data_IF_463249405780
#
_entry.id   IF_463249405780
#
_cell.length_a   1.000
_cell.length_b   1.000
_cell.length_c   1.000
_cell.angle_alpha   90.00
_cell.angle_beta   90.00
_cell.angle_gamma   90.00
#
_symmetry.space_group_name_H-M   'P 1'
#
loop_
_entity.id
_entity.type
_entity.pdbx_description
1 polymer ?
#
# COMPACT_ATOMS: atom_id res chain seq x y z
N UNK A 1 7.31 7.58 -6.25
CA UNK A 1 6.36 9.12 -6.26
C UNK A 1 5.32 8.69 -5.15
N UNK A 2 5.06 9.38 -4.47
CA UNK A 2 3.36 9.04 -3.46
C UNK A 2 2.54 9.55 -4.95
N UNK A 3 1.39 8.40 -5.49
CA UNK A 3 0.66 8.69 -6.26
C UNK A 3 -0.68 9.20 -5.71
N UNK A 4 -0.61 8.74 -4.49
CA UNK A 4 -2.49 9.20 -3.97
C UNK A 4 -2.00 10.20 -2.76
N UNK A 5 -2.70 10.86 -2.15
CA UNK A 5 -2.15 12.17 -1.04
C UNK A 5 -3.34 11.12 0.04
N UNK A 6 -2.73 10.26 0.53
CA UNK A 6 -3.78 9.70 1.71
C UNK A 6 -4.59 10.31 2.91
N UNK A 7 -3.72 11.29 2.58
CA UNK A 7 -4.61 12.21 3.91
C UNK A 7 -6.02 13.03 3.70
N UNK A 8 -5.59 13.57 2.55
CA UNK A 8 -6.50 14.21 1.61
C UNK A 8 -7.94 13.29 1.63
N UNK A 9 -7.37 12.03 1.07
CA UNK A 9 -8.44 11.39 0.77
C UNK A 9 -9.19 10.64 1.64
N UNK A 10 -8.51 10.25 2.92
CA UNK A 10 -9.10 10.19 4.51
C UNK A 10 -10.19 10.90 4.92
N UNK A 11 -9.61 12.37 4.77
CA UNK A 11 -10.34 13.84 5.58
C UNK A 11 -11.51 14.04 4.32
N UNK A 12 -11.39 13.45 3.31
CA UNK A 12 -12.53 13.93 2.22
C UNK A 12 -13.91 12.39 2.74
N UNK A 13 -13.69 11.30 3.01
CA UNK A 13 -13.90 10.25 2.55
C UNK A 13 -14.52 9.51 1.59
N UNK A 14 -13.60 10.05 0.55
CA UNK A 14 -13.91 8.86 -0.85
C UNK A 14 -12.51 8.40 -0.70
N UNK A 15 -12.33 7.24 -0.30
CA UNK A 15 -11.70 6.48 -0.44
C UNK A 15 -10.75 5.88 -2.00
N UNK A 16 -12.08 6.27 -3.13
CA UNK A 16 -11.66 5.40 -4.10
C UNK A 16 -10.08 5.51 -5.25
N UNK A 17 -9.59 6.57 -4.67
CA UNK A 17 -7.83 6.99 -5.10
C UNK A 17 -7.30 5.52 -4.24
N UNK A 18 -7.65 5.52 -3.14
CA UNK A 18 -6.98 4.30 -2.59
C UNK A 18 -7.02 2.39 -3.43
N UNK A 19 -8.20 2.52 -3.59
CA UNK A 19 -8.69 1.26 -3.99
C UNK A 19 -8.74 1.45 -5.66
N UNK A 20 -8.43 2.44 -6.00
CA UNK A 20 -8.01 2.20 -7.29
C UNK A 20 -6.84 1.23 -7.40
N UNK A 21 -5.81 1.85 -6.32
CA UNK A 21 -4.58 2.02 -6.50
C UNK A 21 -4.01 0.76 -6.45
N UNK A 22 -5.12 -0.22 -5.19
CA UNK A 22 -5.30 -1.30 -4.72
C UNK A 22 -5.48 -2.21 -5.71
N UNK A 23 -6.42 -2.07 -6.46
CA UNK A 23 -6.59 -3.04 -7.83
C UNK A 23 -6.02 -2.81 -9.04
N UNK A 24 -5.21 -1.57 -9.10
CA UNK A 24 -3.73 -2.12 -10.43
C UNK A 24 -2.99 -2.45 -10.00
N UNK A 25 -2.76 -2.50 -8.33
CA UNK A 25 -1.01 -2.73 -8.18
C UNK A 25 -1.05 -4.54 -7.43
N UNK A 26 -2.46 -4.43 -6.58
CA UNK A 26 -2.72 -5.60 -5.75
C UNK A 26 -3.69 -7.42 -6.33
N UNK A 27 -4.56 -6.48 -6.64
CA UNK A 27 -5.67 -7.27 -6.43
C UNK A 27 -6.19 -7.81 -8.12
N UNK A 28 -5.70 -7.14 -9.33
CA UNK A 28 -5.41 -7.57 -10.63
C UNK A 28 -4.59 -9.02 -11.10
N UNK A 29 -3.50 -8.88 -10.16
CA UNK A 29 -2.75 -9.96 -9.69
C UNK A 29 -2.68 -11.27 -9.29
N UNK A 30 -3.93 -11.74 -8.72
CA UNK A 30 -4.07 -12.64 -7.88
C UNK A 30 -2.73 -13.20 -7.64
N UNK A 31 -3.09 -15.01 -7.97
CA UNK A 31 -1.75 -15.80 -7.82
C UNK A 31 -1.05 -16.12 -9.30
N UNK A 32 -0.92 -14.92 -9.95
CA UNK A 32 0.09 -14.89 -11.17
C UNK A 32 1.10 -14.69 -10.89
N UNK A 33 1.73 -14.22 -9.58
CA UNK A 33 3.20 -13.77 -9.15
C UNK A 33 3.42 -14.63 -8.01
N UNK A 34 4.46 -14.63 -7.20
CA UNK A 34 4.53 -15.38 -5.95
C UNK A 34 4.46 -14.08 -5.09
N UNK A 35 4.34 -14.66 -3.72
CA UNK A 35 4.07 -12.78 -2.80
C UNK A 35 5.05 -11.85 -2.78
N UNK A 36 6.83 -12.42 -2.75
CA UNK A 36 7.65 -11.61 -2.98
C UNK A 36 7.61 -10.71 -4.07
N UNK A 37 7.42 -11.58 -5.37
CA UNK A 37 6.82 -10.69 -6.40
C UNK A 37 6.02 -9.88 -6.40
N UNK A 38 5.10 -9.55 -6.19
CA UNK A 38 4.02 -9.35 -5.97
C UNK A 38 4.31 -7.75 -5.24
N UNK A 39 5.01 -8.03 -4.34
CA UNK A 39 4.79 -7.00 -3.26
C UNK A 39 6.40 -6.17 -3.42
N UNK A 40 7.23 -6.71 -4.11
CA UNK A 40 8.29 -6.36 -4.82
C UNK A 40 7.81 -5.25 -5.79
N UNK A 41 6.87 -6.01 -6.52
CA UNK A 41 6.51 -5.01 -7.66
C UNK A 41 5.17 -3.70 -7.19
N UNK A 42 4.84 -4.38 -6.26
CA UNK A 42 3.86 -3.05 -5.72
C UNK A 42 4.85 -2.11 -4.91
N UNK A 43 5.62 -2.38 -4.16
CA UNK A 43 6.02 -1.24 -2.92
C UNK A 43 7.53 -1.02 -3.22
N UNK A 44 8.00 -1.53 -4.32
CA UNK A 44 9.64 -1.75 -4.16
C UNK A 44 10.66 -2.50 -3.67
N UNK A 45 10.34 -3.05 -2.26
CA UNK A 45 10.76 -4.30 -1.58
C UNK A 45 9.81 -5.18 -1.25
N UNK A 46 10.68 -6.64 -0.64
CA UNK A 46 9.85 -7.53 -0.01
C UNK A 46 9.31 -7.21 0.71
N UNK A 47 8.78 -8.25 1.75
CA UNK A 47 7.66 -8.09 3.12
C UNK A 47 8.87 -7.52 4.13
N UNK A 48 8.48 -6.42 4.48
CA UNK A 48 9.61 -6.03 5.42
C UNK A 48 8.63 -5.45 6.72
N UNK A 49 8.79 -5.94 7.79
CA UNK A 49 7.97 -5.95 9.12
C UNK A 49 8.83 -4.19 9.62
N UNK A 50 9.92 -3.63 9.12
CA UNK A 50 10.24 -2.30 9.53
C UNK A 50 9.09 -1.15 9.13
N UNK A 51 8.45 -1.28 8.27
CA UNK A 51 6.93 -0.61 7.77
C UNK A 51 6.22 -0.35 9.06
N UNK A 52 5.65 -1.78 9.43
CA UNK A 52 4.72 -1.47 10.53
C UNK A 52 5.08 -1.43 11.76
N UNK A 53 6.57 -1.85 12.35
CA UNK A 53 7.38 -0.90 13.42
C UNK A 53 6.85 0.45 13.56
N UNK A 54 7.69 1.07 12.09
CA UNK A 54 7.69 2.55 12.07
C UNK A 54 6.15 3.39 11.99
N UNK A 55 5.17 2.44 11.54
CA UNK A 55 3.58 2.90 11.89
C UNK A 55 3.62 2.95 13.32
N UNK A 56 3.65 1.76 13.58
CA UNK A 56 3.26 2.13 15.11
C UNK A 56 3.95 3.11 16.01
N UNK A 57 5.14 3.07 15.74
CA UNK A 57 6.21 4.12 16.46
C UNK A 57 5.15 5.42 16.31
N UNK A 58 4.95 5.71 14.99
CA UNK A 58 4.64 7.48 15.02
C UNK A 58 3.40 7.58 15.23
N UNK A 59 2.25 6.60 15.26
CA UNK A 59 0.50 6.67 15.85
C UNK A 59 1.16 6.29 17.38
N UNK A 60 1.62 6.15 17.94
CA UNK A 60 1.12 5.75 19.22
C UNK A 60 2.27 5.91 20.25
N UNK A 61 4.06 6.26 19.87
CA UNK A 61 4.82 6.91 20.91
C UNK A 61 5.00 8.48 20.24
#
# INVERSE_FOLDING_TARGET
KKTVDVDATIRSGDLSPIFTWLADNIWQKGSLLTTDELVKQATGDVLNAQYFQVHLKHRYL
#
